data_IF_259856261369
#
_entry.id   IF_259856261369
#
_cell.length_a   1.000
_cell.length_b   1.000
_cell.length_c   1.000
_cell.angle_alpha   90.00
_cell.angle_beta   90.00
_cell.angle_gamma   90.00
#
_symmetry.space_group_name_H-M   'P 1'
#
loop_
_entity.id
_entity.type
_entity.pdbx_description
1 polymer ?
#
# COMPACT_ATOMS: atom_id res chain seq x y z
N UNK A 1 -4.67 -35.30 -5.99
CA UNK A 1 -3.57 -34.12 -5.83
C UNK A 1 -3.69 -34.02 -4.32
N UNK A 2 -2.19 -34.07 -3.73
CA UNK A 2 -2.18 -34.25 -2.25
C UNK A 2 -2.18 -32.96 -1.93
N UNK A 3 -2.87 -32.62 -1.43
CA UNK A 3 -2.77 -31.18 -0.50
C UNK A 3 -1.99 -30.92 0.31
N UNK A 4 -0.58 -30.91 0.13
CA UNK A 4 0.41 -30.51 1.19
C UNK A 4 0.06 -29.30 1.13
N UNK A 5 -0.69 -29.47 3.20
CA UNK A 5 -0.46 -28.37 3.92
C UNK A 5 0.57 -27.56 3.75
N UNK A 6 0.84 -26.18 2.58
CA UNK A 6 2.09 -25.42 3.22
C UNK A 6 1.61 -24.98 4.56
N UNK A 7 2.67 -25.47 5.28
CA UNK A 7 3.38 -24.84 6.40
C UNK A 7 3.69 -23.10 5.80
N UNK A 8 3.01 -22.73 5.38
CA UNK A 8 3.39 -20.91 4.95
C UNK A 8 3.73 -21.09 6.84
N UNK A 9 5.07 -20.59 7.30
CA UNK A 9 5.59 -19.95 8.81
C UNK A 9 4.70 -18.65 8.35
N UNK A 10 3.53 -18.69 8.76
CA UNK A 10 2.24 -17.40 9.42
C UNK A 10 3.58 -16.29 9.69
N UNK A 11 4.25 -16.02 8.95
CA UNK A 11 4.90 -14.75 9.41
C UNK A 11 4.08 -14.31 10.40
N UNK A 12 5.13 -13.89 11.62
CA UNK A 12 4.69 -12.86 12.80
C UNK A 12 4.19 -11.93 12.50
N UNK A 13 2.89 -11.61 11.66
CA UNK A 13 2.48 -10.13 11.27
C UNK A 13 2.01 -9.35 12.55
N UNK A 14 3.13 -8.41 12.62
CA UNK A 14 2.73 -7.64 14.19
C UNK A 14 1.39 -7.60 14.47
N UNK A 15 1.19 -7.91 16.16
CA UNK A 15 -0.16 -7.27 15.79
C UNK A 15 -0.22 -5.65 15.90
N UNK A 16 -1.79 -5.03 15.36
CA UNK A 16 -1.99 -3.69 15.60
C UNK A 16 -1.17 -2.48 16.09
N UNK A 17 -0.81 -3.08 17.27
CA UNK A 17 -0.20 -2.26 18.55
C UNK A 17 1.29 -2.28 18.50
N UNK A 18 1.69 -3.65 18.16
CA UNK A 18 3.27 -3.87 17.90
C UNK A 18 3.63 -3.00 16.66
N UNK A 19 2.42 -2.84 15.97
CA UNK A 19 3.16 -2.10 14.68
C UNK A 19 2.96 -0.58 14.63
N UNK A 20 1.68 0.07 15.47
CA UNK A 20 1.70 1.30 15.99
C UNK A 20 3.46 1.67 16.54
N UNK A 21 3.44 0.84 17.61
CA UNK A 21 5.07 1.40 18.58
C UNK A 21 6.28 1.36 17.87
N UNK A 22 6.27 0.31 16.39
CA UNK A 22 7.09 0.09 15.85
C UNK A 22 7.82 1.51 14.76
N UNK A 23 6.30 1.76 13.95
CA UNK A 23 6.41 3.04 13.38
C UNK A 23 6.74 4.06 14.15
N UNK A 24 6.09 4.37 14.99
CA UNK A 24 5.78 5.43 15.69
C UNK A 24 7.50 5.79 16.63
N UNK A 25 7.97 4.77 17.16
CA UNK A 25 9.49 5.14 17.60
C UNK A 25 10.49 5.12 16.02
N UNK A 26 10.42 4.54 15.09
CA UNK A 26 10.59 5.21 14.12
C UNK A 26 10.56 6.21 12.98
N UNK A 27 9.25 7.05 13.65
CA UNK A 27 9.27 8.52 12.92
C UNK A 27 9.93 8.97 14.58
N UNK A 28 9.90 9.05 15.62
CA UNK A 28 10.42 9.65 16.90
C UNK A 28 12.11 9.42 16.68
N UNK A 29 12.53 8.55 16.25
CA UNK A 29 14.12 8.88 15.69
C UNK A 29 14.48 9.84 15.06
N UNK A 30 13.59 10.31 13.84
CA UNK A 30 13.76 11.19 12.88
C UNK A 30 13.24 12.53 13.69
N UNK A 31 12.27 12.79 14.24
CA UNK A 31 11.91 13.69 14.58
C UNK A 31 11.51 13.34 16.21
N UNK A 32 12.44 14.02 17.05
CA UNK A 32 12.56 13.33 18.24
C UNK A 32 10.81 13.99 19.36
N UNK A 33 10.62 15.58 18.64
CA UNK A 33 9.43 15.92 19.36
C UNK A 33 7.84 15.76 19.02
N UNK A 34 8.01 14.19 18.45
CA UNK A 34 6.97 13.89 17.11
C UNK A 34 5.59 13.31 18.37
N UNK A 35 4.55 13.14 18.49
CA UNK A 35 3.72 12.63 19.24
C UNK A 35 2.53 11.84 18.10
N UNK A 36 2.23 10.84 18.12
CA UNK A 36 0.87 9.65 17.98
C UNK A 36 -0.69 10.69 18.06
N UNK A 37 -0.72 11.09 17.02
CA UNK A 37 -2.37 11.62 17.53
C UNK A 37 -2.94 10.40 16.17
N UNK A 38 -4.35 10.05 17.06
CA UNK A 38 -5.29 9.44 16.28
C UNK A 38 -6.62 9.79 15.51
N UNK A 39 -6.76 10.98 15.90
CA UNK A 39 -7.82 11.30 16.15
C UNK A 39 -7.76 12.45 14.77
N UNK A 40 -6.51 13.62 14.58
CA UNK A 40 -6.11 14.91 14.23
C UNK A 40 -4.44 14.51 13.57
N UNK A 41 -4.29 13.61 12.85
CA UNK A 41 -2.91 13.65 12.33
C UNK A 41 -2.47 14.27 11.43
N UNK A 42 -1.36 15.24 11.61
CA UNK A 42 -0.90 15.98 10.79
C UNK A 42 0.05 15.37 9.81
N UNK A 43 0.27 14.47 10.18
CA UNK A 43 1.26 13.54 9.05
C UNK A 43 0.41 11.72 9.10
N UNK A 44 -0.05 10.83 8.45
CA UNK A 44 -0.08 9.72 8.91
C UNK A 44 0.95 8.56 7.80
N UNK A 45 0.81 7.79 8.42
CA UNK A 45 1.68 6.71 8.18
C UNK A 45 0.63 5.50 7.76
N UNK A 46 0.53 5.23 6.25
CA UNK A 46 0.28 4.11 6.00
C UNK A 46 0.54 2.57 5.90
N UNK A 47 0.21 1.52 6.51
CA UNK A 47 1.85 0.27 6.11
C UNK A 47 0.57 -0.86 5.69
N UNK A 48 0.51 -0.96 4.61
CA UNK A 48 0.05 -1.95 4.11
C UNK A 48 0.55 -3.56 3.06
N UNK A 49 -0.18 -4.60 3.17
CA UNK A 49 0.66 -5.94 2.73
C UNK A 49 -0.25 -6.12 1.68
N UNK A 50 1.08 -5.97 0.47
CA UNK A 50 0.91 -6.18 -1.29
C UNK A 50 0.63 -7.02 -1.33
N UNK A 51 -0.37 -7.98 -2.25
CA UNK A 51 -0.40 -8.92 -3.15
C UNK A 51 -0.30 -8.60 -4.51
N UNK A 52 1.27 -8.89 -4.51
CA UNK A 52 1.67 -8.30 -5.70
C UNK A 52 2.24 -9.93 -6.50
N UNK A 53 1.27 -9.58 -8.23
CA UNK A 53 1.95 -10.70 -9.04
C UNK A 53 3.19 -10.39 -9.60
N UNK A 54 3.77 -11.92 -9.52
CA UNK A 54 5.59 -11.57 -10.02
C UNK A 54 6.08 -12.14 -9.26
N UNK A 55 6.07 -11.68 -7.88
CA UNK A 55 6.69 -11.99 -6.94
C UNK A 55 6.67 -13.50 -6.25
N UNK A 56 7.71 -14.09 -5.73
CA UNK A 56 7.59 -15.24 -5.27
C UNK A 56 6.57 -15.81 -4.26
N UNK A 57 5.89 -16.57 -4.66
CA UNK A 57 4.60 -17.38 -3.45
C UNK A 57 5.54 -17.26 -2.21
N UNK A 58 5.12 -16.78 -1.07
CA UNK A 58 5.46 -16.94 0.21
C UNK A 58 5.77 -15.58 0.36
N UNK A 59 6.39 -14.63 -0.37
CA UNK A 59 7.19 -13.39 -0.14
C UNK A 59 6.06 -12.06 0.65
N UNK A 60 6.39 -11.42 1.66
CA UNK A 60 5.92 -10.56 1.68
C UNK A 60 6.36 -9.11 1.23
N UNK A 61 5.24 -8.34 0.75
CA UNK A 61 6.01 -7.33 -0.04
C UNK A 61 4.88 -6.07 0.92
N UNK A 62 5.58 -5.27 1.92
CA UNK A 62 4.91 -4.04 2.62
C UNK A 62 4.64 -2.78 2.11
N UNK A 63 4.34 -2.29 1.25
CA UNK A 63 4.50 -0.64 1.22
C UNK A 63 3.86 -0.12 2.58
N UNK A 64 4.63 1.46 2.23
CA UNK A 64 4.52 2.15 3.64
C UNK A 64 4.45 3.57 2.31
N UNK A 65 3.15 4.08 2.85
CA UNK A 65 2.96 5.54 2.48
C UNK A 65 2.87 6.72 3.72
N UNK A 66 3.47 7.33 3.20
CA UNK A 66 3.49 8.57 4.26
C UNK A 66 2.89 9.79 3.94
N UNK A 67 1.43 10.51 4.36
CA UNK A 67 0.60 11.14 3.89
C UNK A 67 0.55 12.38 4.67
N UNK A 68 0.51 13.55 3.80
CA UNK A 68 -0.17 14.33 4.69
C UNK A 68 -1.44 14.38 4.94
N UNK A 69 -2.21 15.04 6.33
CA UNK A 69 -3.63 15.36 6.82
C UNK A 69 -4.07 15.66 5.53
N UNK A 70 -3.90 16.30 4.46
CA UNK A 70 -5.09 16.99 3.36
C UNK A 70 -5.09 15.42 2.69
N UNK A 71 -4.33 14.81 2.44
CA UNK A 71 -4.21 13.52 1.36
C UNK A 71 -5.10 12.59 2.03
N UNK A 72 -5.20 12.16 3.12
CA UNK A 72 -5.63 11.25 3.93
C UNK A 72 -6.92 11.39 4.33
N UNK A 73 -7.70 12.73 4.37
CA UNK A 73 -8.80 13.00 4.60
C UNK A 73 -9.94 12.91 2.75
N UNK A 74 -8.99 12.96 1.77
CA UNK A 74 -9.69 13.01 0.28
C UNK A 74 -9.95 11.62 -0.09
N UNK A 75 -11.25 11.56 -0.11
CA UNK A 75 -12.21 9.76 -0.27
C UNK A 75 -10.92 9.61 -1.57
N UNK A 76 -10.81 8.46 -2.65
CA UNK A 76 -9.92 7.88 -3.27
C UNK A 76 -10.52 8.36 -4.59
N UNK A 77 -10.23 9.09 -5.54
CA UNK A 77 -10.49 9.45 -7.11
C UNK A 77 -9.41 9.05 -7.83
N UNK A 78 -9.60 7.92 -8.59
CA UNK A 78 -9.08 6.82 -9.86
C UNK A 78 -10.37 7.41 -10.74
N UNK A 79 -9.99 8.39 -11.85
CA UNK A 79 -10.47 8.43 -13.17
C UNK A 79 -9.66 7.45 -14.08
N UNK A 80 -9.72 6.64 -14.44
CA UNK A 80 -9.47 6.08 -15.83
C UNK A 80 -10.24 6.72 -17.07
N UNK A 81 -9.66 7.11 -18.05
CA UNK A 81 -10.26 7.25 -19.01
C UNK A 81 -9.49 7.04 -20.30
N UNK A 82 -10.03 5.99 -21.13
CA UNK A 82 -9.12 5.30 -22.14
C UNK A 82 -8.64 6.56 -23.40
N UNK A 83 -7.41 6.31 -23.61
CA UNK A 83 -7.33 7.34 -24.72
C UNK A 83 -8.15 6.79 -26.29
N UNK A 84 -8.99 7.16 -26.59
CA UNK A 84 -9.78 7.23 -27.93
C UNK A 84 -8.99 6.64 -28.86
N UNK A 85 -8.77 5.04 -29.00
CA UNK A 85 -8.07 4.51 -29.93
C UNK A 85 -8.41 4.93 -31.43
N UNK A 86 -7.69 6.38 -31.90
CA UNK A 86 -8.20 6.54 -33.08
C UNK A 86 -7.33 5.97 -34.00
N UNK A 87 -8.40 4.61 -34.03
CA UNK A 87 -7.83 3.34 -35.58
C UNK A 87 -8.53 4.75 -36.79
N UNK A 88 -7.88 5.64 -37.30
CA UNK A 88 -8.04 6.40 -38.18
C UNK A 88 -8.20 5.06 -39.75
N UNK A 89 -9.39 4.78 -40.00
CA UNK A 89 -9.69 3.55 -40.85
C UNK A 89 -9.03 3.96 -42.26
N UNK A 90 -8.20 3.11 -42.30
CA UNK A 90 -7.05 2.75 -43.37
C UNK A 90 -8.35 2.42 -44.65
N UNK A 91 -9.10 3.45 -45.50
CA UNK A 91 -9.87 3.12 -46.44
C UNK A 91 -8.69 3.68 -47.35
N UNK A 92 -8.62 2.54 -48.18
CA UNK A 92 -7.58 2.79 -49.14
C UNK A 92 -7.65 1.61 -50.19
N UNK A 93 -8.57 1.82 -51.18
CA UNK A 93 -8.36 0.76 -52.28
C UNK A 93 -8.32 0.16 -52.74
N UNK A 94 -7.64 -1.40 -52.97
CA UNK A 94 -7.49 -2.26 -54.11
C UNK A 94 -8.16 -2.00 -55.24
#
# INVERSE_FOLDING_TARGET
>A
MKITKDTSTASNLLDRNSCFSTVAGAVKDVVPDSVVDLKSPELSVLVELLPLSGVPNGSLVVAVSILPQNLVSTKPRLCIKALVSNVKAKGGKH
#
